data_IF_411362824795
#
_entry.id   IF_411362824795
#
_cell.length_a   1.000
_cell.length_b   1.000
_cell.length_c   1.000
_cell.angle_alpha   90.00
_cell.angle_beta   90.00
_cell.angle_gamma   90.00
#
_symmetry.space_group_name_H-M   'P 1'
#
loop_
_entity.id
_entity.type
_entity.pdbx_description
1 polymer ?
#
# COMPACT_ATOMS: atom_id res chain seq x y z
N UNK A 1 -21.62 29.92 -19.79
CA UNK A 1 -20.98 31.27 -21.35
C UNK A 1 -19.72 31.38 -20.14
N UNK A 2 -19.69 31.55 -19.04
CA UNK A 2 -18.23 32.12 -18.47
C UNK A 2 -16.95 31.04 -19.72
N UNK A 3 -16.93 30.01 -19.26
CA UNK A 3 -15.48 29.02 -19.67
C UNK A 3 -15.60 28.93 -21.22
N UNK A 4 -17.03 29.22 -22.35
CA UNK A 4 -16.76 29.29 -23.84
C UNK A 4 -16.09 30.58 -23.91
N UNK A 5 -16.93 31.74 -23.37
CA UNK A 5 -16.48 32.89 -24.07
C UNK A 5 -15.02 33.31 -22.98
N UNK A 6 -14.40 32.34 -22.58
CA UNK A 6 -12.80 33.00 -21.90
C UNK A 6 -11.67 31.78 -22.45
N UNK A 7 -12.22 30.32 -22.37
CA UNK A 7 -11.36 29.76 -24.08
C UNK A 7 -11.61 29.81 -25.59
N UNK A 8 -12.55 30.13 -25.76
CA UNK A 8 -13.01 30.12 -27.68
C UNK A 8 -13.31 32.19 -28.15
N UNK A 9 -13.77 32.37 -26.70
CA UNK A 9 -14.36 34.01 -27.91
C UNK A 9 -13.26 35.37 -27.66
N UNK A 10 -12.34 34.35 -27.42
CA UNK A 10 -11.39 36.03 -26.67
C UNK A 10 -9.94 35.26 -27.45
N UNK A 11 -9.17 36.46 -27.30
CA UNK A 11 -7.91 36.93 -27.85
C UNK A 11 -6.49 35.62 -27.01
N UNK A 12 -6.40 35.31 -27.95
CA UNK A 12 -4.96 34.05 -27.44
C UNK A 12 -4.33 34.61 -25.92
N UNK A 13 -4.01 33.70 -25.18
CA UNK A 13 -3.16 34.35 -24.03
C UNK A 13 -1.67 34.03 -23.88
N UNK A 14 -1.87 32.87 -24.62
CA UNK A 14 -0.17 32.26 -24.23
C UNK A 14 0.12 31.68 -26.14
N UNK A 15 1.67 31.85 -26.44
CA UNK A 15 1.99 31.89 -28.04
C UNK A 15 1.59 30.58 -28.31
N UNK A 16 1.72 29.55 -27.27
CA UNK A 16 1.25 28.12 -27.66
C UNK A 16 -0.51 27.99 -28.04
N UNK A 17 -1.07 28.75 -27.48
CA UNK A 17 -3.18 28.67 -28.01
C UNK A 17 -2.85 29.48 -29.61
N UNK A 18 -1.82 30.54 -30.05
CA UNK A 18 -2.33 30.83 -31.15
C UNK A 18 -1.78 29.93 -32.01
N UNK A 19 -1.16 28.86 -31.94
CA UNK A 19 -0.85 27.66 -32.88
C UNK A 19 -1.29 26.78 -32.67
N UNK A 20 -2.76 26.48 -32.36
CA UNK A 20 -3.63 25.73 -31.75
C UNK A 20 -3.69 25.23 -33.54
N UNK A 21 -3.64 23.76 -33.26
CA UNK A 21 -4.61 23.48 -34.14
C UNK A 21 -5.18 22.14 -34.12
N UNK A 22 -6.47 22.10 -34.67
CA UNK A 22 -7.48 20.87 -34.76
C UNK A 22 -6.90 19.56 -34.30
N UNK A 23 -7.96 18.74 -33.36
CA UNK A 23 -7.90 17.79 -33.46
C UNK A 23 -7.82 16.44 -33.69
N UNK A 24 -7.13 15.11 -34.12
CA UNK A 24 -7.17 14.64 -34.95
C UNK A 24 -8.51 13.60 -35.01
N UNK A 25 -8.82 13.03 -36.30
CA UNK A 25 -10.21 12.36 -36.50
C UNK A 25 -10.46 11.31 -35.36
N UNK A 26 -9.64 10.40 -34.61
CA UNK A 26 -9.72 9.50 -33.53
C UNK A 26 -10.31 10.50 -32.60
N UNK A 27 -10.22 11.60 -32.05
CA UNK A 27 -11.34 12.46 -31.20
C UNK A 27 -12.15 13.00 -31.41
N UNK A 28 -12.10 13.56 -32.94
CA UNK A 28 -13.05 14.32 -33.53
C UNK A 28 -14.49 13.06 -33.33
N UNK A 29 -14.28 12.04 -34.42
CA UNK A 29 -15.03 10.99 -33.96
C UNK A 29 -15.95 10.70 -33.17
N UNK A 30 -15.45 10.20 -32.17
CA UNK A 30 -16.25 10.07 -30.95
C UNK A 30 -17.45 11.53 -30.29
N UNK A 31 -16.40 12.39 -30.55
CA UNK A 31 -17.60 13.69 -30.04
C UNK A 31 -17.98 13.78 -31.12
N UNK A 32 -18.51 13.78 -32.46
CA UNK A 32 -19.05 14.28 -33.19
C UNK A 32 -20.64 13.05 -33.05
N UNK A 33 -20.21 11.75 -32.72
CA UNK A 33 -21.30 10.66 -32.61
C UNK A 33 -21.76 10.89 -31.06
N UNK A 34 -21.31 11.33 -30.32
CA UNK A 34 -21.69 11.82 -28.85
C UNK A 34 -22.63 13.08 -29.03
N UNK A 35 -22.06 13.84 -29.98
CA UNK A 35 -23.13 14.64 -30.19
C UNK A 35 -24.40 14.71 -30.84
N UNK A 36 -24.01 13.56 -31.91
CA UNK A 36 -25.80 13.05 -32.90
C UNK A 36 -26.80 12.56 -31.48
N UNK A 37 -25.98 11.50 -30.79
CA UNK A 37 -26.75 11.25 -29.68
C UNK A 37 -27.23 12.15 -28.84
N UNK A 38 -26.84 13.15 -28.33
CA UNK A 38 -27.34 14.16 -27.93
C UNK A 38 -28.00 15.46 -28.40
N UNK A 39 -28.07 15.31 -29.30
CA UNK A 39 -29.61 15.89 -29.94
C UNK A 39 -30.63 15.13 -30.04
N UNK A 40 -30.48 13.42 -30.35
CA UNK A 40 -31.09 12.51 -30.78
C UNK A 40 -32.39 12.05 -29.73
N UNK A 41 -31.35 11.93 -28.45
CA UNK A 41 -31.76 11.28 -27.35
C UNK A 41 -32.99 12.15 -26.50
N UNK A 42 -32.82 13.86 -26.95
CA UNK A 42 -33.82 14.87 -26.60
C UNK A 42 -35.29 14.32 -27.05
N UNK A 43 -35.19 13.37 -28.41
CA UNK A 43 -36.92 13.14 -28.80
C UNK A 43 -37.55 12.36 -28.40
N UNK A 44 -36.71 11.11 -27.62
CA UNK A 44 -37.57 9.81 -26.96
C UNK A 44 -38.31 10.13 -26.27
N UNK A 45 -38.06 11.02 -24.94
CA UNK A 45 -39.01 11.10 -23.81
C UNK A 45 -40.03 12.37 -24.17
N UNK A 46 -40.23 12.86 -25.40
CA UNK A 46 -40.96 14.17 -25.76
C UNK A 46 -42.32 13.87 -25.06
N UNK A 47 -42.95 14.35 -24.08
CA UNK A 47 -44.44 13.95 -23.62
C UNK A 47 -45.84 14.25 -24.76
N UNK A 48 -46.65 13.60 -24.84
CA UNK A 48 -47.46 13.45 -26.19
C UNK A 48 -48.54 14.88 -25.62
N UNK A 49 -48.38 15.25 -24.59
CA UNK A 49 -49.23 17.08 -24.16
C UNK A 49 -48.26 17.75 -24.20
N UNK A 50 -47.27 17.73 -24.98
CA UNK A 50 -46.03 18.94 -25.12
C UNK A 50 -46.51 20.42 -26.36
N UNK A 51 -46.24 21.01 -26.22
CA UNK A 51 -47.00 22.25 -27.95
C UNK A 51 -45.65 21.73 -28.85
N UNK A 52 -47.16 21.38 -30.32
CA UNK A 52 -45.91 21.10 -31.01
C UNK A 52 -45.56 19.78 -31.56
N UNK A 53 -44.63 19.96 -30.74
CA UNK A 53 -43.74 18.31 -30.85
C UNK A 53 -44.09 17.12 -30.16
N UNK A 54 -45.13 17.63 -29.34
CA UNK A 54 -45.88 15.66 -28.80
C UNK A 54 -46.93 15.39 -29.57
N UNK A 55 -48.33 16.16 -30.43
CA UNK A 55 -48.66 15.79 -31.82
C UNK A 55 -47.59 15.20 -32.83
N UNK A 56 -46.17 15.46 -33.06
CA UNK A 56 -45.43 15.15 -34.05
C UNK A 56 -44.76 13.51 -33.93
N UNK A 57 -43.96 13.50 -32.42
CA UNK A 57 -43.74 12.11 -32.02
C UNK A 57 -44.20 11.06 -32.04
N UNK A 58 -45.95 11.26 -31.33
CA UNK A 58 -46.89 10.15 -31.52
C UNK A 58 -46.59 9.02 -30.57
N UNK A 59 -45.33 8.92 -30.14
CA UNK A 59 -44.98 7.59 -29.34
C UNK A 59 -44.70 7.92 -28.48
N UNK A 60 -44.86 7.96 -27.40
CA UNK A 60 -44.03 8.15 -25.91
C UNK A 60 -43.58 6.98 -24.94
N UNK A 61 -43.28 5.39 -26.20
CA UNK A 61 -42.73 4.50 -25.76
C UNK A 61 -42.11 4.57 -23.99
N UNK A 62 -40.99 5.31 -24.34
CA UNK A 62 -40.21 5.15 -23.16
C UNK A 62 -40.85 5.35 -21.83
N UNK A 63 -41.65 6.50 -21.65
CA UNK A 63 -42.69 6.81 -20.63
C UNK A 63 -43.85 5.74 -20.07
N UNK A 64 -43.75 4.82 -20.90
CA UNK A 64 -44.81 3.80 -21.02
C UNK A 64 -44.20 2.40 -20.32
N UNK A 65 -42.66 2.74 -20.99
CA UNK A 65 -41.37 1.63 -20.32
C UNK A 65 -41.28 1.84 -19.47
N UNK A 66 -41.23 2.91 -18.59
CA UNK A 66 -40.55 3.50 -17.40
C UNK A 66 -41.44 3.19 -16.51
N UNK A 67 -42.67 4.18 -17.04
CA UNK A 67 -44.17 4.09 -16.17
C UNK A 67 -44.40 3.18 -15.44
N UNK A 68 -44.31 1.74 -16.36
CA UNK A 68 -45.04 0.29 -15.95
C UNK A 68 -43.83 -0.31 -14.86
N UNK A 69 -42.65 0.38 -14.39
CA UNK A 69 -41.73 0.07 -13.36
C UNK A 69 -42.24 0.52 -11.89
N UNK A 70 -43.84 1.32 -12.00
CA UNK A 70 -43.94 2.43 -10.76
C UNK A 70 -45.26 1.50 -10.26
N UNK A 71 -44.69 1.42 -8.64
CA UNK A 71 -46.40 0.85 -8.31
C UNK A 71 -47.30 1.44 -8.30
N UNK A 72 -47.67 3.15 -7.72
CA UNK A 72 -48.37 4.32 -8.26
C UNK A 72 -47.62 5.06 -9.37
N UNK A 73 -49.01 5.06 -10.12
CA UNK A 73 -48.79 5.96 -11.50
C UNK A 73 -49.12 7.46 -10.61
N UNK A 74 -48.41 8.12 -10.77
CA UNK A 74 -48.60 9.74 -10.79
C UNK A 74 -49.67 10.29 -11.44
N UNK A 75 -50.51 10.81 -11.24
CA UNK A 75 -51.59 11.81 -12.54
C UNK A 75 -50.45 12.72 -13.35
N UNK A 76 -50.14 12.29 -14.34
CA UNK A 76 -49.58 13.59 -15.07
C UNK A 76 -50.11 14.76 -14.48
N UNK A 77 -49.19 15.59 -14.63
CA UNK A 77 -49.32 16.92 -14.46
C UNK A 77 -49.97 17.79 -15.90
N UNK A 78 -50.86 18.66 -15.53
CA UNK A 78 -51.17 19.17 -17.44
C UNK A 78 -49.87 20.16 -17.78
N UNK A 79 -49.49 20.20 -18.61
CA UNK A 79 -48.32 21.42 -19.22
C UNK A 79 -49.01 22.71 -18.85
N UNK A 80 -48.22 23.00 -18.32
CA UNK A 80 -47.85 24.49 -17.88
C UNK A 80 -47.05 25.32 -18.84
N UNK A 81 -47.10 26.32 -19.60
CA UNK A 81 -45.94 27.29 -19.99
C UNK A 81 -45.57 28.65 -18.88
N UNK A 82 -45.84 28.34 -17.88
CA UNK A 82 -44.92 28.96 -17.08
C UNK A 82 -44.27 28.86 -16.56
N UNK A 83 -43.73 27.43 -16.13
CA UNK A 83 -42.16 26.73 -16.03
C UNK A 83 -41.55 26.45 -16.81
N UNK A 84 -42.18 26.34 -18.52
CA UNK A 84 -41.30 26.61 -19.45
C UNK A 84 -40.81 28.07 -19.78
N UNK A 85 -41.61 28.55 -19.89
CA UNK A 85 -40.87 29.93 -20.32
C UNK A 85 -40.46 30.53 -19.41
N UNK A 86 -39.99 30.44 -17.75
CA UNK A 86 -39.19 30.90 -16.95
C UNK A 86 -38.24 30.24 -16.82
N UNK A 87 -38.02 29.23 -17.28
CA UNK A 87 -37.07 28.23 -17.02
C UNK A 87 -36.25 28.49 -18.22
N UNK A 88 -36.87 28.60 -19.19
CA UNK A 88 -36.11 29.28 -21.00
C UNK A 88 -35.48 30.66 -20.48
N UNK A 89 -36.02 31.62 -20.26
CA UNK A 89 -36.23 33.34 -19.50
C UNK A 89 -34.89 33.13 -18.74
N UNK A 90 -34.68 32.06 -17.78
CA UNK A 90 -33.25 32.26 -16.85
C UNK A 90 -32.22 31.34 -17.74
N UNK A 91 -32.33 30.81 -18.19
CA UNK A 91 -31.88 29.75 -18.94
C UNK A 91 -30.74 30.75 -20.00
N UNK A 92 -31.52 31.34 -21.10
CA UNK A 92 -31.42 31.78 -22.00
C UNK A 92 -30.51 33.62 -21.33
N UNK A 93 -31.10 34.02 -20.20
CA UNK A 93 -31.15 35.30 -19.51
C UNK A 93 -29.36 34.74 -18.66
N UNK A 94 -29.44 33.64 -18.24
CA UNK A 94 -27.99 33.52 -17.69
C UNK A 94 -26.63 33.22 -18.60
N UNK A 95 -27.01 32.74 -19.94
CA UNK A 95 -25.86 32.49 -20.82
C UNK A 95 -25.72 33.99 -21.49
N UNK A 96 -26.86 34.73 -21.86
CA UNK A 96 -26.28 36.05 -22.19
C UNK A 96 -25.81 36.94 -21.02
N UNK A 97 -26.01 37.32 -19.62
CA UNK A 97 -25.31 37.79 -18.69
C UNK A 97 -24.05 37.76 -18.38
N UNK A 98 -23.33 35.75 -18.35
CA UNK A 98 -22.55 35.21 -18.59
C UNK A 98 -21.57 35.35 -19.67
N UNK A 99 -22.25 35.57 -21.09
CA UNK A 99 -21.48 35.93 -21.79
C UNK A 99 -21.23 37.96 -21.95
N UNK A 100 -22.04 38.13 -21.10
CA UNK A 100 -21.91 39.51 -21.74
C UNK A 100 -20.82 40.32 -19.98
N UNK A 101 -21.07 39.17 -19.11
CA UNK A 101 -19.70 39.52 -18.00
C UNK A 101 -18.24 39.36 -17.98
N UNK A 102 -18.16 38.10 -19.32
CA UNK A 102 -17.16 37.79 -19.27
C UNK A 102 -16.20 37.74 -20.96
N UNK A 103 -16.53 38.24 -21.95
CA UNK A 103 -16.58 38.97 -22.85
C UNK A 103 -15.32 40.25 -23.15
N UNK A 104 -14.99 41.12 -22.31
CA UNK A 104 -14.01 41.91 -21.86
C UNK A 104 -13.47 41.40 -20.65
N UNK A 105 -13.32 40.14 -20.06
CA UNK A 105 -12.48 40.21 -19.26
C UNK A 105 -11.06 39.31 -19.75
N UNK A 106 -9.73 40.05 -19.89
CA UNK A 106 -8.54 39.99 -20.52
C UNK A 106 -7.86 39.10 -19.07
N UNK A 107 -7.87 39.78 -17.39
CA UNK A 107 -6.70 39.51 -16.95
C UNK A 107 -7.36 38.70 -15.52
N UNK A 108 -7.23 37.26 -15.15
CA UNK A 108 -7.53 37.16 -13.41
C UNK A 108 -8.18 37.85 -12.91
N UNK A 109 -7.36 39.02 -12.75
CA UNK A 109 -7.64 40.02 -11.69
C UNK A 109 -8.60 41.24 -12.08
N UNK A 110 -9.49 41.18 -13.46
CA UNK A 110 -10.12 41.69 -13.88
C UNK A 110 -11.59 40.78 -13.72
N UNK A 111 -11.88 40.00 -13.13
CA UNK A 111 -12.34 38.83 -12.42
C UNK A 111 -13.33 39.69 -11.62
N UNK A 112 -14.62 40.13 -11.57
CA UNK A 112 -15.07 40.45 -10.46
C UNK A 112 -16.15 39.61 -9.82
N UNK A 113 -16.58 38.92 -10.41
CA UNK A 113 -17.37 37.69 -9.77
C UNK A 113 -16.48 36.35 -9.71
N UNK A 114 -15.04 36.65 -9.13
CA UNK A 114 -14.28 35.30 -8.69
C UNK A 114 -14.19 35.81 -6.93
N UNK A 115 -15.17 35.12 -5.93
CA UNK A 115 -15.40 35.31 -4.87
C UNK A 115 -14.61 34.63 -4.01
N UNK A 116 -14.22 34.27 -3.28
CA UNK A 116 -12.54 33.84 -2.64
C UNK A 116 -13.28 32.58 -2.25
N UNK A 117 -13.96 32.90 -1.34
CA UNK A 117 -14.82 31.52 -0.69
C UNK A 117 -15.40 30.28 -2.11
N UNK A 118 -16.06 31.30 -3.23
CA UNK A 118 -15.77 29.89 -4.07
C UNK A 118 -14.84 29.36 -4.70
N UNK A 119 -13.53 30.49 -5.36
CA UNK A 119 -12.61 30.26 -5.40
C UNK A 119 -12.10 28.66 -4.89
N UNK A 120 -12.14 29.23 -3.20
CA UNK A 120 -11.15 27.92 -2.76
C UNK A 120 -12.42 26.96 -2.14
N UNK A 121 -12.98 26.56 -3.26
CA UNK A 121 -14.08 25.23 -2.90
C UNK A 121 -15.08 24.99 -1.79
N UNK A 122 -15.30 26.27 -1.60
CA UNK A 122 -16.01 26.26 0.23
C UNK A 122 -14.98 25.91 1.28
N UNK A 123 -13.67 25.84 0.98
CA UNK A 123 -12.57 25.48 1.59
C UNK A 123 -12.65 24.06 2.64
N UNK A 124 -13.58 23.41 1.76
CA UNK A 124 -13.36 21.97 1.95
C UNK A 124 -12.60 21.18 2.38
N UNK A 125 -11.15 20.98 1.30
CA UNK A 125 -10.78 20.53 1.01
C UNK A 125 -9.43 20.23 1.91
N UNK A 126 -9.45 22.32 2.73
CA UNK A 126 -8.61 22.25 3.50
C UNK A 126 -9.41 22.04 5.00
N UNK A 127 -10.23 21.84 5.05
CA UNK A 127 -10.71 21.51 6.25
C UNK A 127 -11.00 20.11 6.44
N UNK A 128 -10.81 19.10 5.45
CA UNK A 128 -10.97 17.96 5.31
C UNK A 128 -8.96 17.67 5.84
N UNK A 129 -8.44 18.55 4.94
CA UNK A 129 -7.36 18.05 5.61
C UNK A 129 -6.48 18.54 7.02
N UNK A 130 -7.37 19.77 7.44
CA UNK A 130 -6.75 19.59 9.03
C UNK A 130 -8.01 19.11 9.67
N UNK A 131 -8.78 18.39 9.70
CA UNK A 131 -9.74 17.29 10.49
C UNK A 131 -9.42 15.99 10.38
N UNK A 132 -9.07 15.16 9.45
CA UNK A 132 -8.85 13.84 9.38
C UNK A 132 -7.49 13.58 8.58
N UNK A 133 -6.99 14.44 8.14
CA UNK A 133 -5.58 13.97 6.93
C UNK A 133 -4.40 14.40 7.64
N UNK A 134 -4.09 15.63 8.41
CA UNK A 134 -3.19 15.94 9.73
C UNK A 134 -3.34 14.97 10.55
N UNK A 135 -4.46 14.87 11.42
CA UNK A 135 -4.39 13.89 12.79
C UNK A 135 -3.96 12.92 12.26
N UNK A 136 -4.43 11.93 11.38
CA UNK A 136 -4.10 10.80 11.16
C UNK A 136 -2.95 10.65 10.93
N UNK A 137 -1.95 11.63 10.20
CA UNK A 137 -0.09 11.52 10.05
C UNK A 137 0.12 11.43 11.22
N UNK A 138 -0.12 12.18 12.14
CA UNK A 138 0.56 12.31 13.38
C UNK A 138 0.02 11.46 14.62
N UNK A 139 -1.21 10.64 14.07
CA UNK A 139 -1.03 9.42 14.75
C UNK A 139 -0.04 8.27 14.56
N UNK A 140 -0.34 8.46 13.28
CA UNK A 140 0.76 7.27 12.17
C UNK A 140 2.41 7.32 12.96
N UNK A 141 2.72 8.58 12.73
CA UNK A 141 4.17 8.95 13.18
C UNK A 141 4.45 8.90 15.02
N UNK A 142 3.55 9.26 15.28
CA UNK A 142 3.55 9.72 17.53
C UNK A 142 3.44 8.44 17.72
N UNK A 143 2.32 7.91 17.79
CA UNK A 143 1.82 7.09 18.08
C UNK A 143 2.39 5.37 17.48
N UNK A 144 2.17 5.19 16.31
CA UNK A 144 2.43 3.87 15.67
C UNK A 144 3.88 3.64 15.61
N UNK A 145 4.79 4.64 14.73
CA UNK A 145 5.97 4.66 14.86
C UNK A 145 7.01 5.08 16.17
N UNK A 146 6.94 6.41 16.50
CA UNK A 146 7.73 6.79 17.49
C UNK A 146 7.73 6.03 19.17
N UNK A 147 6.13 5.77 19.56
CA UNK A 147 6.08 5.09 20.48
C UNK A 147 6.04 3.54 20.42
N UNK A 148 5.09 2.95 19.35
CA UNK A 148 5.04 1.73 19.49
C UNK A 148 6.53 0.67 18.89
N UNK A 149 6.96 1.43 17.57
CA UNK A 149 7.85 0.74 16.98
C UNK A 149 9.35 1.17 17.34
N UNK A 150 9.93 2.64 17.79
CA UNK A 150 11.29 2.35 17.78
C UNK A 150 11.16 2.34 19.74
N UNK A 151 9.94 2.88 20.54
CA UNK A 151 10.09 2.87 21.66
C UNK A 151 9.95 1.37 22.43
N UNK A 152 8.67 0.60 22.12
CA UNK A 152 8.09 -0.78 22.73
C UNK A 152 9.12 -1.45 21.90
N UNK A 153 8.97 -1.77 20.63
CA UNK A 153 9.65 -3.18 19.88
C UNK A 153 10.94 -2.81 19.70
N UNK A 154 11.57 -1.97 19.86
CA UNK A 154 13.36 -1.88 19.54
C UNK A 154 13.47 -2.17 21.02
N UNK A 155 12.91 -1.94 21.55
CA UNK A 155 13.42 -1.44 23.35
C UNK A 155 13.33 -3.13 24.00
N UNK A 156 12.04 -4.25 23.43
CA UNK A 156 12.70 -5.05 23.44
C UNK A 156 13.31 -6.17 23.42
N UNK A 157 13.59 -5.40 21.78
CA UNK A 157 14.96 -6.36 21.12
C UNK A 157 15.85 -5.96 21.57
N UNK A 158 16.55 -5.09 21.95
CA UNK A 158 17.62 -4.45 22.54
C UNK A 158 17.92 -4.78 23.75
N UNK A 159 16.59 -5.50 24.38
CA UNK A 159 16.72 -6.37 25.85
C UNK A 159 17.44 -7.60 25.45
N UNK A 160 16.45 -7.98 24.50
CA UNK A 160 16.47 -9.95 24.21
C UNK A 160 17.83 -9.96 23.57
N UNK A 161 18.20 -9.21 22.48
CA UNK A 161 19.76 -9.49 21.86
C UNK A 161 20.84 -9.73 22.79
N UNK A 162 21.18 -8.85 23.61
CA UNK A 162 22.22 -8.94 24.43
C UNK A 162 22.12 -9.59 25.78
N UNK A 163 20.91 -9.93 25.76
CA UNK A 163 20.40 -11.00 27.22
C UNK A 163 20.85 -12.02 27.05
N UNK A 164 20.66 -12.70 25.65
CA UNK A 164 20.56 -13.99 24.72
C UNK A 164 22.44 -14.20 24.58
N UNK A 165 22.75 -12.94 23.92
CA UNK A 165 24.40 -13.20 23.65
C UNK A 165 25.04 -12.91 25.20
N UNK A 166 24.69 -12.45 26.26
CA UNK A 166 25.60 -12.45 27.76
C UNK A 166 25.15 -13.99 27.98
N UNK A 167 23.73 -14.77 28.14
CA UNK A 167 23.61 -15.77 28.49
C UNK A 167 24.37 -16.59 27.84
N UNK A 168 24.77 -16.74 26.62
CA UNK A 168 25.53 -17.54 25.18
C UNK A 168 27.03 -17.59 26.16
N UNK A 169 27.24 -16.42 26.20
CA UNK A 169 29.17 -16.28 26.49
C UNK A 169 29.12 -16.43 27.67
N UNK A 170 28.33 -16.53 28.64
CA UNK A 170 28.42 -17.22 30.18
C UNK A 170 28.69 -18.11 29.85
N UNK A 171 27.69 -19.52 29.24
CA UNK A 171 27.80 -20.50 29.16
C UNK A 171 29.04 -21.23 28.65
N UNK A 172 29.32 -20.24 27.41
CA UNK A 172 30.62 -21.07 26.80
C UNK A 172 31.93 -20.54 27.73
N UNK A 173 31.98 -19.30 28.20
CA UNK A 173 33.36 -19.06 28.77
C UNK A 173 32.82 -19.97 30.48
N UNK A 174 32.09 -19.96 31.08
CA UNK A 174 32.42 -20.52 32.34
C UNK A 174 32.25 -22.24 32.42
N UNK A 175 31.49 -22.46 31.21
CA UNK A 175 31.30 -23.90 31.21
C UNK A 175 31.83 -24.93 30.47
N UNK A 176 31.50 -24.30 28.90
CA UNK A 176 31.85 -25.05 27.73
C UNK A 176 33.53 -24.80 27.53
N UNK A 177 34.55 -23.57 27.19
CA UNK A 177 35.70 -23.41 27.31
C UNK A 177 36.40 -24.42 28.23
N UNK A 178 36.20 -24.36 29.78
CA UNK A 178 37.26 -24.90 31.11
C UNK A 178 36.68 -26.24 31.32
N UNK A 179 35.48 -26.80 31.23
CA UNK A 179 34.57 -28.32 31.43
C UNK A 179 35.05 -29.42 30.29
N UNK A 180 34.08 -29.01 29.29
CA UNK A 180 33.91 -29.39 28.09
C UNK A 180 34.97 -29.44 27.28
N UNK A 181 35.58 -28.32 26.68
CA UNK A 181 36.49 -28.67 26.14
C UNK A 181 37.69 -29.20 26.67
N UNK A 182 38.59 -28.07 27.93
CA UNK A 182 39.67 -28.03 28.35
C UNK A 182 39.79 -29.06 29.47
N UNK A 183 38.45 -30.25 30.13
CA UNK A 183 38.93 -30.89 31.10
C UNK A 183 38.33 -32.59 30.34
N UNK A 184 37.21 -32.30 29.30
CA UNK A 184 36.84 -34.00 29.00
C UNK A 184 37.58 -33.85 27.74
N UNK A 185 37.19 -32.53 26.53
CA UNK A 185 37.78 -33.40 25.16
C UNK A 185 39.22 -33.44 25.36
N UNK A 186 39.61 -31.58 25.22
CA UNK A 186 41.97 -32.01 25.66
C UNK A 186 42.02 -32.56 26.67
N UNK A 187 41.54 -32.98 27.80
CA UNK A 187 42.13 -33.17 29.04
C UNK A 187 42.36 -35.49 28.64
N UNK A 188 40.89 -35.54 28.13
CA UNK A 188 40.98 -36.97 28.15
C UNK A 188 41.41 -37.51 26.40
N UNK A 189 41.99 -36.37 26.01
CA UNK A 189 42.98 -36.98 24.62
C UNK A 189 44.29 -36.69 25.48
N UNK A 190 44.73 -35.78 25.92
CA UNK A 190 45.93 -36.01 26.71
C UNK A 190 46.61 -36.69 27.49
N UNK A 191 45.46 -37.59 28.22
CA UNK A 191 45.18 -38.67 28.54
C UNK A 191 45.76 -39.81 28.09
N UNK A 192 44.76 -40.28 27.19
CA UNK A 192 44.87 -41.16 25.89
C UNK A 192 46.69 -40.99 25.18
N UNK A 193 46.72 -40.05 24.63
CA UNK A 193 48.51 -39.54 24.37
C UNK A 193 49.07 -40.41 25.42
N UNK A 194 49.03 -39.29 26.14
CA UNK A 194 50.32 -39.97 27.20
C UNK A 194 50.04 -41.61 27.42
N UNK A 195 49.22 -42.12 27.86
CA UNK A 195 49.29 -43.41 28.24
C UNK A 195 49.79 -44.37 26.92
N UNK A 196 49.42 -44.35 25.80
CA UNK A 196 49.74 -44.12 24.36
C UNK A 196 51.25 -44.56 24.09
N UNK A 197 51.95 -43.30 24.66
CA UNK A 197 53.32 -42.78 24.73
C UNK A 197 54.35 -43.51 25.45
N UNK A 198 53.15 -44.12 26.93
CA UNK A 198 54.62 -44.84 27.96
C UNK A 198 54.23 -46.39 27.50
N UNK A 199 53.07 -47.30 26.46
CA UNK A 199 52.79 -48.34 26.63
C UNK A 199 53.97 -48.82 25.08
N UNK A 200 53.72 -47.22 24.33
CA UNK A 200 55.18 -47.44 23.09
C UNK A 200 56.36 -47.64 23.58
N UNK A 201 56.75 -46.88 24.69
CA UNK A 201 58.19 -47.62 25.40
C UNK A 201 58.68 -48.85 25.80
N UNK A 202 57.30 -49.77 26.48
CA UNK A 202 57.15 -51.24 26.38
C UNK A 202 57.96 -52.08 25.43
N UNK A 203 57.46 -51.77 24.23
CA UNK A 203 57.70 -52.70 23.06
C UNK A 203 59.01 -51.95 22.27
N UNK A 204 59.91 -52.20 22.97
CA UNK A 204 61.55 -51.96 22.80
C UNK A 204 61.96 -52.76 21.16
N UNK A 205 61.45 -53.42 20.66
CA UNK A 205 61.81 -54.52 19.35
C UNK A 205 62.64 -55.25 19.36
N UNK A 206 63.11 -55.79 20.78
CA UNK A 206 64.22 -56.36 20.92
C UNK A 206 63.52 -57.62 21.63
N UNK A 207 63.66 -59.12 20.69
CA UNK A 207 63.42 -60.43 21.15
C UNK A 207 63.78 -60.85 22.61
N UNK A 208 64.93 -60.67 23.04
CA UNK A 208 65.22 -61.24 24.27
C UNK A 208 64.37 -60.35 25.49
N UNK A 209 63.66 -59.23 25.24
CA UNK A 209 63.19 -58.74 26.78
C UNK A 209 61.76 -59.47 26.57
N UNK A 210 60.97 -59.38 25.68
CA UNK A 210 59.55 -60.19 25.28
C UNK A 210 59.71 -61.77 25.80
N UNK A 211 60.61 -62.47 25.46
CA UNK A 211 61.05 -63.75 26.32
C UNK A 211 60.86 -63.49 28.09
N UNK A 212 62.09 -62.54 28.68
CA UNK A 212 61.96 -62.90 29.65
C UNK A 212 60.74 -62.14 30.63
N UNK A 213 60.07 -60.96 29.83
CA UNK A 213 58.47 -60.72 30.21
C UNK A 213 57.55 -61.96 30.54
N UNK A 214 57.67 -62.68 29.18
CA UNK A 214 57.18 -64.15 29.29
C UNK A 214 57.02 -64.88 30.41
N UNK A 215 58.27 -65.02 30.37
CA UNK A 215 58.70 -65.74 32.05
C UNK A 215 58.25 -65.40 33.17
N UNK A 216 58.68 -64.28 33.33
CA UNK A 216 57.68 -63.55 34.46
C UNK A 216 56.45 -63.10 34.56
N UNK A 217 55.84 -63.43 33.54
CA UNK A 217 54.61 -63.42 33.66
C UNK A 217 53.62 -64.69 33.99
N UNK A 218 53.94 -65.40 33.59
CA UNK A 218 54.15 -66.84 33.40
C UNK A 218 54.00 -67.39 35.18
N UNK A 219 55.50 -67.14 35.55
CA UNK A 219 55.60 -67.78 37.54
C UNK A 219 54.74 -66.28 38.17
N UNK A 220 54.09 -64.92 37.64
CA UNK A 220 53.59 -64.45 38.37
C UNK A 220 52.13 -65.05 38.44
N UNK A 221 51.60 -65.26 37.10
CA UNK A 221 50.01 -65.90 36.87
C UNK A 221 50.22 -67.24 37.64
N UNK A 222 51.58 -68.33 37.62
CA UNK A 222 51.33 -69.13 38.35
C UNK A 222 51.37 -68.91 39.89
N UNK A 223 52.10 -68.42 40.47
CA UNK A 223 52.19 -67.87 41.74
C UNK A 223 50.83 -67.18 42.28
N UNK A 224 50.14 -66.58 41.77
CA UNK A 224 49.29 -66.09 41.85
C UNK A 224 47.48 -67.00 41.99
N UNK A 225 48.00 -67.90 41.44
CA UNK A 225 47.06 -69.22 40.79
C UNK A 225 47.50 -70.03 42.12
N UNK A 226 48.31 -70.23 42.53
CA UNK A 226 48.71 -71.18 43.33
C UNK A 226 48.73 -70.86 44.68
N UNK A 227 48.00 -69.30 44.81
CA UNK A 227 48.07 -68.65 46.28
C UNK A 227 46.20 -68.42 46.12
N UNK A 228 45.62 -68.49 45.12
CA UNK A 228 44.66 -68.50 44.74
C UNK A 228 43.65 -70.22 45.25
N UNK A 229 44.36 -71.18 44.61
CA UNK A 229 44.21 -72.65 44.66
C UNK A 229 43.87 -73.19 45.69
N UNK A 230 45.05 -72.31 47.50
CA UNK A 230 45.73 -72.69 48.27
C UNK A 230 45.10 -72.02 49.33
N UNK A 231 44.70 -71.11 49.00
CA UNK A 231 43.64 -69.88 49.94
C UNK A 231 42.73 -70.46 49.83
#
# INVERSE_FOLDING_TARGET
MRQITLTFLGEPRTEEAKHAHETPWTMTAPLVILSFFAVTFGWVGIPEHFPVLGPLVHNNWFHVFVGSTLIEHPKAVEFSWTPLLTSFAVALGGLGLGYFAYRNIKSVSDDKLQIGFLKDKYYFDEIYDFLFVKPAYWFAETFVYKWMDKGLIDGILHLFGPGTQGIGSFIRNKFDLPFINRFLGDGSADVTYWFGGKLRAVQTGRVQQYLMLALVTFVVIGAALFFFVLA
#
